data_IF_859396190727
#
_entry.id   IF_859396190727
#
_cell.length_a   1.000
_cell.length_b   1.000
_cell.length_c   1.000
_cell.angle_alpha   90.00
_cell.angle_beta   90.00
_cell.angle_gamma   90.00
#
_symmetry.space_group_name_H-M   'P 1'
#
loop_
_entity.id
_entity.type
_entity.pdbx_description
1 polymer ?
#
# COMPACT_ATOMS: atom_id res chain seq x y z
N UNK A 1 12.12 10.79 14.83
CA UNK A 1 12.62 10.55 13.50
C UNK A 1 12.64 12.07 12.14
N UNK A 2 11.76 12.39 12.26
CA UNK A 2 11.27 13.77 11.15
C UNK A 2 12.21 14.61 11.40
N UNK A 3 12.56 14.61 13.08
CA UNK A 3 12.92 16.01 13.14
C UNK A 3 14.31 15.91 13.55
N UNK A 4 15.14 14.63 13.66
CA UNK A 4 16.15 14.42 14.02
C UNK A 4 16.85 13.59 13.33
N UNK A 5 16.74 13.07 11.74
CA UNK A 5 17.45 12.52 10.75
C UNK A 5 17.26 13.68 9.88
N UNK A 6 17.62 13.24 8.88
CA UNK A 6 17.94 14.23 7.52
C UNK A 6 16.85 13.17 6.75
N UNK A 7 15.99 14.16 6.00
CA UNK A 7 14.93 13.49 4.91
C UNK A 7 15.74 12.67 4.16
N UNK A 8 16.84 12.56 3.19
CA UNK A 8 16.84 11.99 2.58
C UNK A 8 17.08 10.49 2.68
N UNK A 9 17.26 10.13 3.93
CA UNK A 9 17.60 9.12 4.95
C UNK A 9 16.43 8.65 4.60
N UNK A 10 14.60 8.76 5.25
CA UNK A 10 13.79 8.76 5.97
C UNK A 10 12.33 9.05 4.75
N UNK A 11 12.82 9.65 3.87
CA UNK A 11 11.74 10.37 3.01
C UNK A 11 10.34 10.73 3.35
N UNK A 12 10.39 10.94 4.84
CA UNK A 12 9.12 11.44 5.19
C UNK A 12 8.64 12.56 5.86
N UNK A 13 7.72 13.28 5.13
CA UNK A 13 7.52 15.02 5.77
C UNK A 13 6.06 14.89 6.99
N UNK A 14 5.97 15.68 7.35
CA UNK A 14 5.16 15.80 8.21
C UNK A 14 3.18 15.53 8.28
N UNK A 15 3.21 15.68 6.92
CA UNK A 15 1.79 15.04 6.05
C UNK A 15 1.57 13.85 6.15
N UNK A 16 2.86 12.91 5.82
CA UNK A 16 2.70 11.86 5.75
C UNK A 16 2.25 11.02 7.54
N UNK A 17 2.68 11.87 8.38
CA UNK A 17 1.90 11.31 9.68
C UNK A 17 0.44 12.14 10.78
N UNK A 18 0.14 12.31 9.26
CA UNK A 18 -1.33 13.35 9.63
C UNK A 18 -2.41 12.80 10.00
N UNK A 19 -3.23 12.31 10.43
CA UNK A 19 -4.24 11.33 11.35
C UNK A 19 -5.79 11.95 10.47
N UNK A 20 -5.40 13.29 9.94
CA UNK A 20 -6.77 13.83 9.44
C UNK A 20 -6.78 13.30 7.85
N UNK A 21 -5.60 12.31 7.15
CA UNK A 21 -5.68 12.36 5.61
C UNK A 21 -5.97 10.60 5.83
N UNK A 22 -6.34 9.90 6.45
CA UNK A 22 -6.43 8.39 6.66
C UNK A 22 -6.46 7.41 5.23
N UNK A 23 -6.91 8.29 4.10
CA UNK A 23 -7.03 7.64 3.12
C UNK A 23 -5.80 8.02 2.18
N UNK A 24 -4.63 8.16 2.66
CA UNK A 24 -3.64 8.21 1.93
C UNK A 24 -2.78 7.17 2.15
N UNK A 25 -3.12 6.09 1.22
CA UNK A 25 -1.83 4.82 1.11
C UNK A 25 -0.83 5.23 0.47
N UNK A 26 -0.30 5.80 -0.28
CA UNK A 26 0.86 6.30 -0.51
C UNK A 26 1.84 6.83 0.94
N UNK A 27 1.34 7.75 2.09
CA UNK A 27 2.00 7.90 2.97
C UNK A 27 2.36 6.58 4.15
N UNK A 28 1.53 5.61 4.10
CA UNK A 28 1.49 4.17 4.46
C UNK A 28 2.73 3.56 3.49
N UNK A 29 3.01 3.27 2.34
CA UNK A 29 3.98 2.59 1.78
C UNK A 29 5.35 3.74 2.26
N UNK A 30 5.38 5.08 2.10
CA UNK A 30 6.92 5.93 2.36
C UNK A 30 6.95 5.69 4.42
N UNK A 31 5.79 4.87 5.35
CA UNK A 31 5.89 4.40 6.69
C UNK A 31 6.80 3.82 6.40
N UNK A 32 6.49 2.40 5.80
CA UNK A 32 7.06 1.09 5.51
C UNK A 32 8.52 1.17 4.81
N UNK A 33 9.02 1.86 3.68
CA UNK A 33 10.52 2.25 3.71
C UNK A 33 11.18 2.69 4.61
N UNK A 34 10.37 3.42 5.48
CA UNK A 34 11.60 4.25 6.78
C UNK A 34 12.00 3.14 7.82
N UNK A 35 11.39 1.65 7.85
CA UNK A 35 11.73 1.01 9.05
C UNK A 35 13.20 0.82 9.29
N UNK A 36 14.04 0.79 8.32
CA UNK A 36 15.65 0.71 8.90
C UNK A 36 15.85 2.08 9.25
N UNK A 37 15.19 2.64 9.24
CA UNK A 37 15.57 4.43 10.00
C UNK A 37 15.33 4.48 11.18
N UNK A 38 14.20 3.78 11.82
CA UNK A 38 13.46 3.46 13.07
C UNK A 38 14.16 2.19 13.68
N UNK A 39 14.92 1.29 13.13
CA UNK A 39 15.72 0.06 14.41
C UNK A 39 16.59 1.23 14.93
N UNK A 40 17.08 2.09 14.63
CA UNK A 40 18.05 2.86 15.28
C UNK A 40 17.93 3.81 16.37
N UNK A 41 16.24 4.15 16.52
CA UNK A 41 15.70 4.47 17.35
C UNK A 41 15.52 3.76 18.93
N UNK A 42 15.56 4.16 19.86
CA UNK A 42 15.05 3.85 21.27
C UNK A 42 13.47 3.07 21.38
N UNK A 43 12.88 2.49 21.75
CA UNK A 43 11.96 2.10 22.00
C UNK A 43 10.82 2.19 20.74
N UNK A 44 11.33 1.91 19.50
CA UNK A 44 11.06 1.68 17.94
C UNK A 44 10.47 0.51 17.47
N UNK A 45 10.97 -0.57 18.73
CA UNK A 45 10.58 -1.58 17.95
C UNK A 45 9.58 -1.90 18.01
N UNK A 46 8.34 -1.99 18.60
CA UNK A 46 7.20 -2.09 18.23
C UNK A 46 6.47 -1.77 17.27
N UNK A 47 6.93 -0.29 16.90
CA UNK A 47 6.54 0.19 15.74
C UNK A 47 7.01 -0.71 14.33
N UNK A 48 8.58 -0.97 14.27
CA UNK A 48 8.72 -1.61 13.21
C UNK A 48 8.34 -2.79 13.25
N UNK A 49 8.30 -3.74 14.10
CA UNK A 49 6.98 -5.16 14.01
C UNK A 49 5.73 -4.65 13.22
N UNK A 50 5.66 -4.03 13.57
CA UNK A 50 3.75 -3.30 12.91
C UNK A 50 4.17 -2.95 11.53
N UNK A 51 5.16 -2.26 11.31
CA UNK A 51 5.07 -1.60 9.80
C UNK A 51 5.88 -2.75 9.01
N UNK A 52 6.99 -4.19 9.76
CA UNK A 52 6.87 -4.85 9.10
C UNK A 52 6.15 -5.88 8.73
N UNK A 53 4.85 -6.54 9.52
CA UNK A 53 3.76 -6.93 9.35
C UNK A 53 2.89 -6.34 7.88
N UNK A 54 3.13 -4.78 8.45
CA UNK A 54 2.15 -3.98 6.79
C UNK A 54 2.96 -4.04 5.71
N UNK A 55 4.38 -4.29 5.44
CA UNK A 55 5.01 -4.50 4.31
C UNK A 55 5.28 -6.19 4.17
N UNK A 56 5.01 -6.95 4.68
CA UNK A 56 4.80 -8.33 4.25
C UNK A 56 3.18 -8.28 3.57
N UNK A 57 2.28 -7.77 3.70
CA UNK A 57 0.95 -7.95 3.26
C UNK A 57 1.07 -7.29 2.27
N UNK A 58 1.74 -5.78 2.15
CA UNK A 58 2.24 -5.21 0.47
C UNK A 58 2.88 -5.83 -0.43
N UNK A 59 3.92 -6.79 0.04
CA UNK A 59 4.26 -7.63 -1.08
C UNK A 59 3.48 -9.07 -1.33
N UNK A 60 3.02 -9.50 -0.20
CA UNK A 60 2.33 -10.67 -0.63
C UNK A 60 1.36 -10.27 -1.95
N UNK A 61 -0.16 -9.18 -1.60
CA UNK A 61 -0.87 -8.99 -2.36
C UNK A 61 -1.05 -7.98 -3.22
N UNK A 62 -0.06 -6.85 -2.63
CA UNK A 62 -0.34 -5.47 -3.49
C UNK A 62 0.85 -5.26 -4.62
N UNK A 63 2.31 -5.73 -4.42
CA UNK A 63 3.38 -5.47 -5.67
C UNK A 63 3.10 -6.96 -6.59
N UNK A 64 2.97 -6.57 -7.76
CA UNK A 64 3.19 -7.23 -9.54
C UNK A 64 3.98 -7.67 -9.23
N UNK A 65 5.62 -7.37 -9.19
CA UNK A 65 7.10 -8.12 -9.16
C UNK A 65 7.02 -9.32 -8.11
N UNK A 66 6.14 -9.55 -7.42
CA UNK A 66 6.26 -10.93 -6.56
C UNK A 66 5.80 -12.34 -6.95
N UNK A 67 7.29 -12.94 -6.95
CA UNK A 67 6.66 -14.26 -7.28
C UNK A 67 5.81 -15.39 -6.37
N UNK A 68 4.59 -16.37 -7.39
CA UNK A 68 3.89 -16.40 -5.54
C UNK A 68 4.42 -17.43 -4.80
N UNK A 69 5.25 -18.14 -4.71
CA UNK A 69 5.98 -18.80 -3.60
C UNK A 69 6.43 -17.75 -2.38
N UNK A 70 7.07 -16.61 -2.66
CA UNK A 70 7.33 -15.48 -1.87
C UNK A 70 6.26 -14.73 -1.51
N UNK A 71 4.68 -14.50 -2.46
CA UNK A 71 3.42 -14.24 -1.48
C UNK A 71 3.17 -15.05 -0.40
N UNK A 72 2.84 -16.42 -0.94
CA UNK A 72 2.30 -17.42 0.27
C UNK A 72 3.31 -17.11 1.09
N UNK A 73 5.11 -16.76 1.17
CA UNK A 73 5.61 -16.54 2.72
C UNK A 73 4.93 -15.79 3.22
N UNK A 74 4.95 -14.53 3.11
CA UNK A 74 5.03 -13.36 3.19
C UNK A 74 3.19 -13.33 3.83
N UNK A 75 2.27 -13.41 3.00
CA UNK A 75 0.94 -13.63 3.37
C UNK A 75 0.65 -14.20 4.84
N UNK A 76 1.76 -15.40 4.66
CA UNK A 76 1.55 -16.54 5.99
C UNK A 76 2.33 -15.84 7.25
N UNK A 77 3.39 -15.53 6.92
CA UNK A 77 4.13 -14.55 7.78
C UNK A 77 3.29 -13.75 8.47
N UNK A 78 2.61 -12.95 7.90
CA UNK A 78 1.84 -11.89 8.47
C UNK A 78 0.79 -12.23 9.76
N UNK A 79 0.10 -13.65 9.02
CA UNK A 79 -1.03 -14.43 9.86
C UNK A 79 -0.49 -14.68 10.94
N UNK A 80 0.82 -15.57 10.92
CA UNK A 80 2.08 -15.99 12.06
C UNK A 80 1.94 -15.08 13.22
N UNK A 81 2.52 -14.07 12.88
CA UNK A 81 3.14 -12.93 13.91
C UNK A 81 1.37 -12.43 14.26
N UNK A 82 0.24 -12.12 13.81
CA UNK A 82 -0.53 -11.53 14.02
C UNK A 82 -1.46 -12.77 15.18
N UNK A 83 -1.03 -13.76 15.08
CA UNK A 83 -1.43 -14.90 15.81
C UNK A 83 -0.46 -14.87 17.44
N UNK A 84 0.29 -14.68 17.16
CA UNK A 84 1.52 -14.74 17.91
C UNK A 84 1.16 -13.42 19.44
N UNK A 85 0.76 -12.12 18.52
CA UNK A 85 0.24 -11.17 19.36
C UNK A 85 -1.00 -11.39 19.93
N UNK A 86 -1.89 -11.51 19.66
CA UNK A 86 -2.80 -11.91 19.56
C UNK A 86 -3.47 -12.85 20.95
N UNK A 87 -2.17 -13.99 20.89
CA UNK A 87 -2.23 -14.92 21.52
C UNK A 87 -1.46 -14.91 22.79
N UNK A 88 -0.35 -13.76 22.89
CA UNK A 88 0.42 -13.53 23.66
C UNK A 88 -0.20 -12.07 24.99
N UNK A 89 -1.07 -11.32 23.92
CA UNK A 89 -1.86 -10.39 24.60
C UNK A 89 -2.84 -11.13 25.67
N UNK A 90 -3.88 -12.52 25.10
CA UNK A 90 -4.62 -13.43 25.95
C UNK A 90 -3.87 -14.00 27.74
N UNK A 91 -2.81 -14.03 26.74
CA UNK A 91 -1.89 -15.15 28.12
C UNK A 91 -1.41 -14.43 29.36
N UNK A 92 -0.98 -12.84 28.46
CA UNK A 92 -0.20 -11.27 30.10
C UNK A 92 -1.10 -12.02 31.19
N UNK A 93 -0.57 -12.29 32.41
CA UNK A 93 -1.68 -11.68 33.43
C UNK A 93 -2.35 -10.20 33.54
N UNK A 94 -3.81 -10.15 33.92
CA UNK A 94 -4.08 -8.82 34.00
C UNK A 94 -3.07 -7.95 34.77
N UNK A 95 -2.88 -8.31 35.83
CA UNK A 95 -2.22 -7.30 36.96
C UNK A 95 -0.72 -7.00 35.95
N UNK A 96 0.08 -7.66 35.39
CA UNK A 96 1.14 -7.62 35.34
C UNK A 96 1.21 -6.39 33.41
N UNK A 97 -0.31 -6.92 32.77
CA UNK A 97 -0.90 -5.77 31.43
C UNK A 97 -0.83 -4.52 32.18
N UNK A 98 -1.73 -4.17 33.23
CA UNK A 98 -1.70 -3.54 33.72
C UNK A 98 -0.90 -2.58 34.22
N UNK A 99 0.24 -3.41 34.97
CA UNK A 99 1.38 -2.70 35.67
C UNK A 99 2.33 -2.16 34.65
N UNK A 100 2.50 -2.48 33.56
CA UNK A 100 3.29 -2.27 32.05
C UNK A 100 2.45 -1.07 31.47
N UNK A 101 0.94 -0.46 31.54
CA UNK A 101 0.47 -0.08 31.14
C UNK A 101 0.83 1.06 31.83
N UNK A 102 0.65 1.40 33.12
CA UNK A 102 0.46 2.54 33.86
C UNK A 102 2.35 2.67 34.00
N UNK A 103 3.11 1.97 34.14
CA UNK A 103 4.20 2.56 33.20
C UNK A 103 4.65 3.56 32.04
N UNK A 104 3.86 2.88 31.42
CA UNK A 104 3.93 3.85 29.46
C UNK A 104 3.02 5.11 30.39
N UNK A 105 2.15 5.18 30.45
CA UNK A 105 1.12 6.50 31.11
C UNK A 105 2.42 7.29 31.90
N UNK A 106 2.77 7.02 32.21
CA UNK A 106 3.89 7.76 33.40
C UNK A 106 5.03 8.79 32.67
N UNK A 107 5.42 8.31 31.21
CA UNK A 107 6.74 8.73 30.92
C UNK A 107 5.86 9.76 29.42
N UNK A 108 4.44 9.82 29.48
CA UNK A 108 3.94 10.58 28.45
C UNK A 108 2.89 11.56 28.63
N UNK A 109 3.03 13.14 28.68
CA UNK A 109 2.13 13.60 28.76
C UNK A 109 0.56 13.91 27.66
N UNK A 110 0.77 13.39 27.20
CA UNK A 110 -0.11 12.45 26.35
C UNK A 110 -0.93 11.57 26.21
N UNK A 111 -0.36 10.35 26.90
CA UNK A 111 -1.00 9.37 27.49
C UNK A 111 -1.88 9.48 28.59
N UNK A 112 -2.04 10.43 29.51
CA UNK A 112 -2.55 10.70 30.56
C UNK A 112 -4.19 11.05 30.12
N UNK A 113 -4.33 11.31 29.01
CA UNK A 113 -5.68 11.86 29.22
C UNK A 113 -6.81 10.29 27.95
N UNK A 114 -5.55 9.61 27.33
CA UNK A 114 -6.09 8.58 26.44
C UNK A 114 -6.66 7.26 27.33
N UNK A 115 -5.67 7.34 28.54
CA UNK A 115 -5.59 6.04 29.49
C UNK A 115 -6.42 6.30 30.49
N UNK A 116 -7.56 7.50 30.54
CA UNK A 116 -8.53 7.41 31.62
C UNK A 116 -9.75 6.73 31.79
N UNK A 117 -9.80 6.46 29.63
CA UNK A 117 -10.80 5.41 29.61
C UNK A 117 -10.48 3.65 29.44
N UNK A 118 -11.25 3.18 30.35
CA UNK A 118 -11.21 1.87 30.49
C UNK A 118 -10.49 0.76 29.27
N UNK A 119 -9.03 0.79 29.00
CA UNK A 119 -8.76 0.68 28.23
C UNK A 119 -8.25 -1.38 28.38
N UNK A 120 -8.76 -1.78 27.72
CA UNK A 120 -9.24 -3.26 27.70
C UNK A 120 -7.87 -4.41 26.72
N UNK A 121 -7.58 -5.14 26.85
CA UNK A 121 -6.62 -5.06 26.38
C UNK A 121 -6.64 -5.63 25.01
N UNK A 122 -7.93 -5.59 24.31
CA UNK A 122 -8.18 -5.82 22.59
C UNK A 122 -8.24 -4.51 22.02
N UNK A 123 -8.11 -3.42 22.74
CA UNK A 123 -7.59 -1.91 22.68
C UNK A 123 -6.04 -2.09 21.84
N UNK A 124 -5.45 -3.05 22.31
CA UNK A 124 -3.81 -3.26 21.80
C UNK A 124 -3.30 -4.13 20.70
N UNK A 125 -4.56 -4.39 20.25
CA UNK A 125 -4.20 -5.19 18.93
C UNK A 125 -5.01 -4.29 17.75
N UNK A 126 -4.56 -5.06 16.61
CA UNK A 126 -5.66 -4.47 15.47
C UNK A 126 -7.06 -5.14 15.48
N UNK A 127 -7.67 -4.32 14.48
CA UNK A 127 -9.29 -4.76 14.38
C UNK A 127 -9.21 -6.20 14.20
N UNK A 128 -10.53 -6.51 15.37
CA UNK A 128 -10.93 -8.03 14.68
C UNK A 128 -11.05 -8.24 13.40
N UNK A 129 -11.98 -7.10 12.63
CA UNK A 129 -12.00 -7.10 10.56
C UNK A 129 -10.43 -7.03 10.26
N UNK A 130 -9.59 -6.45 10.93
CA UNK A 130 -8.10 -6.37 9.73
C UNK A 130 -7.28 -7.54 10.20
N UNK A 131 -7.77 -8.16 10.97
CA UNK A 131 -6.88 -9.59 11.34
C UNK A 131 -7.60 -10.48 10.62
N UNK A 132 -8.69 -10.55 10.78
CA UNK A 132 -9.73 -11.99 10.01
C UNK A 132 -9.61 -11.85 8.37
N UNK A 133 -9.55 -10.13 7.69
CA UNK A 133 -8.81 -9.82 6.24
C UNK A 133 -7.80 -10.59 5.87
N UNK A 134 -6.73 -11.13 6.77
CA UNK A 134 -5.30 -11.09 6.68
C UNK A 134 -5.25 -12.11 6.88
N UNK A 135 -5.67 -13.00 7.36
CA UNK A 135 -6.19 -14.61 7.48
C UNK A 135 -6.89 -15.42 6.35
N UNK A 136 -8.01 -14.66 6.06
CA UNK A 136 -9.01 -15.14 5.19
C UNK A 136 -8.59 -14.72 3.66
N UNK A 137 -7.40 -13.95 3.35
CA UNK A 137 -6.57 -13.39 2.02
C UNK A 137 -5.50 -14.39 1.98
N UNK A 138 -4.68 -14.66 2.85
CA UNK A 138 -3.65 -15.95 3.09
C UNK A 138 -4.10 -17.46 2.28
N UNK A 139 -5.41 -17.58 3.49
CA UNK A 139 -5.94 -18.94 2.94
C UNK A 139 -7.10 -18.67 1.61
N UNK A 140 -6.84 -17.88 1.46
CA UNK A 140 -7.47 -17.75 -0.47
C UNK A 140 -6.27 -18.01 -1.78
N UNK A 141 -5.30 -17.63 -1.11
CA UNK A 141 -4.34 -17.21 -1.90
C UNK A 141 -3.75 -18.94 -1.77
N UNK A 142 -3.48 -19.19 -0.85
CA UNK A 142 -3.12 -20.67 -0.55
C UNK A 142 -3.98 -21.78 -1.37
N UNK A 143 -5.16 -21.30 -1.18
CA UNK A 143 -6.59 -22.17 -2.14
C UNK A 143 -6.58 -22.28 -3.65
N UNK A 144 -6.54 -21.51 -4.27
CA UNK A 144 -5.93 -20.35 -5.18
C UNK A 144 -4.59 -21.00 -5.99
N UNK A 145 -3.75 -21.39 -4.86
CA UNK A 145 -2.44 -21.90 -5.74
C UNK A 145 -2.69 -23.38 -5.80
N UNK A 146 -3.34 -24.20 -4.51
CA UNK A 146 -3.68 -25.43 -4.61
C UNK A 146 -4.62 -25.30 -6.11
N UNK A 147 -5.73 -25.18 -5.90
CA UNK A 147 -6.13 -25.26 -7.54
C UNK A 147 -5.61 -25.21 -8.98
N UNK A 148 -4.79 -24.11 -8.85
CA UNK A 148 -3.92 -24.03 -10.09
C UNK A 148 -2.97 -25.30 -10.28
N UNK A 149 -2.44 -25.47 -8.89
CA UNK A 149 -1.48 -26.96 -8.80
C UNK A 149 -2.35 -28.21 -9.15
N UNK A 150 -3.37 -28.30 -9.25
CA UNK A 150 -4.29 -29.51 -9.81
C UNK A 150 -5.22 -29.10 -10.56
N UNK A 151 -4.24 -28.09 -11.76
CA UNK A 151 -4.72 -28.04 -13.18
C UNK A 151 -6.30 -28.08 -13.26
N UNK A 152 -7.16 -27.34 -12.08
CA UNK A 152 -8.47 -26.69 -11.69
C UNK A 152 -8.36 -25.08 -12.14
N UNK A 153 -7.29 -24.65 -12.36
CA UNK A 153 -7.44 -23.22 -12.87
C UNK A 153 -6.24 -22.79 -13.61
N UNK A 154 -6.58 -21.57 -14.61
CA UNK A 154 -5.47 -21.30 -15.25
C UNK A 154 -4.28 -20.41 -14.30
N UNK A 155 -3.02 -20.58 -14.78
CA UNK A 155 -1.97 -20.01 -14.00
C UNK A 155 -1.98 -18.50 -13.81
N UNK A 156 -3.04 -17.35 -14.54
CA UNK A 156 -3.22 -16.30 -14.91
C UNK A 156 -4.27 -15.95 -13.22
N UNK A 157 -5.00 -16.64 -13.05
CA UNK A 157 -5.72 -16.62 -12.04
C UNK A 157 -4.44 -16.05 -10.59
N UNK A 158 -3.06 -16.43 -10.50
CA UNK A 158 -2.44 -16.08 -9.02
C UNK A 158 -1.84 -14.43 -9.86
N UNK A 159 -2.21 -14.28 -10.64
CA UNK A 159 -2.03 -12.66 -10.86
C UNK A 159 -2.76 -11.75 -9.45
N UNK A 160 -2.64 -12.09 -8.27
CA UNK A 160 -2.97 -11.47 -7.04
C UNK A 160 -3.26 -9.86 -7.18
N UNK A 161 -2.44 -9.26 -7.55
CA UNK A 161 -2.35 -8.00 -7.58
C UNK A 161 -3.32 -6.87 -8.18
N UNK A 162 -4.19 -7.64 -9.04
CA UNK A 162 -5.22 -7.46 -9.99
C UNK A 162 -6.41 -7.78 -8.80
N UNK A 163 -6.22 -8.57 -7.42
CA UNK A 163 -7.82 -8.84 -6.68
C UNK A 163 -7.94 -7.11 -5.99
N UNK A 164 -7.37 -5.98 -5.95
CA UNK A 164 -7.53 -5.06 -5.11
C UNK A 164 -8.24 -4.21 -5.59
N UNK A 165 -8.99 -3.40 -4.99
CA UNK A 165 -10.05 -2.12 -5.68
C UNK A 165 -9.59 -1.07 -6.16
N UNK A 166 -8.01 -1.33 -6.18
CA UNK A 166 -6.92 0.14 -7.02
C UNK A 166 -7.87 0.34 -8.28
N UNK A 167 -8.23 -0.40 -9.14
CA UNK A 167 -9.10 -0.04 -10.20
C UNK A 167 -10.52 0.34 -10.14
N UNK A 168 -11.24 0.21 -9.16
CA UNK A 168 -12.42 0.68 -8.83
C UNK A 168 -12.20 1.99 -8.54
N UNK A 169 -11.15 2.18 -7.61
CA UNK A 169 -11.29 3.94 -7.19
C UNK A 169 -10.18 5.23 -8.10
N UNK A 170 -10.08 3.94 -9.15
CA UNK A 170 -9.37 5.10 -10.37
C UNK A 170 -10.41 4.95 -11.27
N UNK A 171 -11.66 4.27 -11.27
CA UNK A 171 -13.05 4.45 -12.13
C UNK A 171 -13.61 5.44 -11.62
N UNK A 172 -13.94 5.62 -9.96
CA UNK A 172 -14.23 6.48 -9.37
C UNK A 172 -13.60 7.58 -9.42
N UNK A 173 -12.30 8.22 -9.24
CA UNK A 173 -11.36 9.18 -9.91
C UNK A 173 -12.06 9.57 -10.97
N UNK A 174 -11.66 8.42 -11.94
CA UNK A 174 -12.23 9.57 -13.49
C UNK A 174 -13.97 9.79 -13.67
N UNK A 175 -14.94 9.15 -13.36
CA UNK A 175 -15.60 9.75 -12.88
C UNK A 175 -16.29 11.10 -12.60
N UNK A 176 -15.49 11.35 -11.19
CA UNK A 176 -15.37 12.76 -10.33
C UNK A 176 -15.22 13.38 -11.46
N UNK A 177 -13.72 13.23 -11.94
CA UNK A 177 -13.11 14.49 -12.76
C UNK A 177 -13.83 15.17 -14.28
N UNK A 178 -14.45 13.78 -14.93
CA UNK A 178 -15.71 14.55 -15.76
C UNK A 178 -16.60 14.91 -15.41
N UNK A 179 -16.56 16.58 -14.88
CA UNK A 179 -17.52 17.22 -14.88
C UNK A 179 -17.35 18.31 -16.14
N UNK A 180 -18.45 18.92 -16.64
CA UNK A 180 -18.61 19.71 -17.76
C UNK A 180 -17.56 21.05 -17.34
N UNK A 181 -17.72 21.70 -18.85
CA UNK A 181 -17.01 22.65 -18.93
C UNK A 181 -16.46 23.76 -17.83
N UNK A 182 -17.69 23.76 -17.30
CA UNK A 182 -17.85 25.06 -16.13
C UNK A 182 -18.37 24.87 -14.71
N UNK A 183 -17.78 23.41 -14.85
CA UNK A 183 -18.48 22.71 -13.71
C UNK A 183 -17.44 22.09 -12.71
N UNK A 184 -17.30 22.45 -11.67
CA UNK A 184 -16.29 21.71 -10.63
C UNK A 184 -16.92 20.69 -10.19
N UNK A 185 -18.48 20.24 -10.01
CA UNK A 185 -19.25 19.01 -9.22
C UNK A 185 -18.39 18.09 -9.38
N UNK A 186 -17.38 17.88 -8.22
CA UNK A 186 -17.18 16.12 -7.83
C UNK A 186 -17.97 15.52 -7.65
N UNK A 187 -19.41 15.90 -6.81
CA UNK A 187 -20.69 14.61 -6.45
C UNK A 187 -21.31 14.46 -7.74
N UNK A 188 -22.22 13.57 -7.90
CA UNK A 188 -23.38 13.41 -9.09
C UNK A 188 -24.28 11.92 -8.59
N UNK A 189 -25.14 12.01 -9.19
CA UNK A 189 -26.06 11.25 -8.98
C UNK A 189 -25.96 10.06 -9.71
N UNK A 190 -26.70 8.86 -9.25
CA UNK A 190 -26.89 7.69 -9.78
C UNK A 190 -27.01 7.74 -11.36
N UNK A 191 -27.56 8.33 -11.81
CA UNK A 191 -28.15 8.53 -13.01
C UNK A 191 -27.15 9.29 -14.19
N UNK A 192 -26.50 10.59 -13.37
CA UNK A 192 -25.32 11.12 -13.51
C UNK A 192 -23.58 10.37 -13.89
N UNK A 193 -23.86 9.31 -12.94
CA UNK A 193 -22.65 8.53 -12.81
C UNK A 193 -23.16 7.41 -14.11
N UNK A 194 -24.16 6.86 -14.80
CA UNK A 194 -24.08 6.35 -15.40
C UNK A 194 -24.20 6.81 -17.10
N UNK A 195 -24.61 8.14 -16.79
CA UNK A 195 -24.11 8.88 -18.47
C UNK A 195 -22.34 9.15 -18.56
N UNK A 196 -21.79 9.07 -17.44
CA UNK A 196 -20.48 9.20 -17.27
C UNK A 196 -19.75 7.88 -17.49
N UNK A 197 -20.25 6.75 -17.49
CA UNK A 197 -19.99 5.63 -17.84
C UNK A 197 -19.45 5.05 -18.68
N UNK A 198 -20.99 5.46 -19.81
CA UNK A 198 -20.66 5.40 -21.16
C UNK A 198 -19.61 6.14 -22.11
N UNK A 199 -19.22 7.54 -21.50
CA UNK A 199 -18.26 8.24 -21.90
C UNK A 199 -17.10 7.56 -21.49
N UNK A 200 -16.67 7.05 -20.30
CA UNK A 200 -15.72 6.31 -19.78
C UNK A 200 -15.28 5.24 -20.67
N UNK A 201 -16.18 4.57 -21.15
CA UNK A 201 -15.92 3.04 -21.59
C UNK A 201 -15.43 3.62 -23.20
N UNK A 202 -16.01 4.95 -23.39
CA UNK A 202 -15.44 5.13 -25.19
C UNK A 202 -14.14 5.68 -25.23
N UNK A 203 -13.89 6.31 -23.94
CA UNK A 203 -12.64 6.63 -23.97
C UNK A 203 -11.52 5.81 -23.76
N UNK A 204 -11.87 4.34 -22.92
CA UNK A 204 -11.31 3.68 -22.81
C UNK A 204 -11.11 3.06 -24.25
N UNK A 205 -11.78 2.51 -25.33
CA UNK A 205 -12.18 1.89 -26.44
C UNK A 205 -11.21 2.66 -27.28
N UNK A 206 -10.78 3.65 -27.31
CA UNK A 206 -10.18 4.27 -27.95
C UNK A 206 -8.34 4.84 -27.52
N UNK A 207 -8.23 4.65 -26.28
CA UNK A 207 -7.07 4.07 -25.66
C UNK A 207 -6.67 2.99 -26.19
N UNK A 208 -7.57 2.15 -25.80
CA UNK A 208 -6.67 0.07 -26.20
C UNK A 208 -6.34 0.14 -27.95
N UNK A 209 -7.18 1.13 -28.88
CA UNK A 209 -7.44 1.44 -30.38
C UNK A 209 -5.83 2.07 -30.57
N UNK A 210 -5.64 2.82 -29.73
CA UNK A 210 -4.13 3.85 -30.05
C UNK A 210 -2.97 2.98 -29.92
N UNK A 211 -3.33 1.84 -28.93
CA UNK A 211 -2.35 1.11 -28.49
C UNK A 211 -1.50 0.06 -29.43
N UNK A 212 -2.82 -0.62 -30.52
CA UNK A 212 -2.67 -1.23 -31.10
C UNK A 212 -1.44 -0.50 -32.19
N UNK A 213 -0.90 -1.87 -33.14
CA UNK A 213 0.43 -1.74 -33.57
C UNK A 213 0.35 -1.42 -34.97
N UNK A 214 -0.92 -1.16 -35.48
CA UNK A 214 -0.97 -0.31 -36.52
C UNK A 214 -0.87 0.96 -37.25
N UNK A 215 0.13 1.84 -37.70
CA UNK A 215 0.82 2.74 -38.50
C UNK A 215 -0.18 3.94 -38.74
N UNK A 216 -1.51 3.59 -39.19
CA UNK A 216 -2.50 4.22 -39.97
C UNK A 216 -3.12 5.16 -39.27
N UNK A 217 -3.29 5.01 -37.93
CA UNK A 217 -4.20 5.95 -36.44
C UNK A 217 -3.77 6.12 -35.56
N UNK A 218 -2.12 6.43 -35.46
CA UNK A 218 -1.90 6.66 -34.14
C UNK A 218 -2.28 7.88 -33.58
N UNK A 219 -3.40 7.95 -32.77
CA UNK A 219 -3.82 8.91 -31.88
C UNK A 219 -2.97 9.23 -30.49
N UNK A 220 -2.40 10.00 -30.34
CA UNK A 220 -1.37 10.49 -29.28
C UNK A 220 -2.26 11.47 -28.50
N UNK A 221 -2.40 11.11 -27.25
CA UNK A 221 -2.97 11.94 -26.03
C UNK A 221 -2.05 12.80 -25.44
N UNK A 222 -2.42 13.73 -25.05
CA UNK A 222 -1.53 15.20 -24.19
C UNK A 222 -0.83 14.11 -23.60
N UNK A 223 -1.29 12.84 -22.58
CA UNK A 223 -0.84 12.89 -21.42
C UNK A 223 0.44 11.40 -22.15
N UNK A 224 0.20 10.89 -22.89
CA UNK A 224 1.24 10.51 -23.73
C UNK A 224 3.02 11.17 -24.49
N UNK A 225 2.58 12.61 -24.52
CA UNK A 225 4.17 13.28 -24.51
C UNK A 225 4.31 13.56 -23.04
N UNK A 226 3.58 13.52 -21.87
CA UNK A 226 4.36 13.50 -20.47
C UNK A 226 5.31 12.47 -20.04
N UNK A 227 4.85 11.39 -20.78
CA UNK A 227 5.43 9.75 -20.33
C UNK A 227 6.87 9.68 -21.06
N UNK A 228 6.93 9.57 -22.26
CA UNK A 228 7.96 9.77 -23.15
C UNK A 228 9.28 10.27 -23.03
N UNK A 229 8.89 11.91 -21.77
CA UNK A 229 10.39 12.79 -21.43
C UNK A 229 11.03 11.97 -20.22
N UNK A 230 10.15 11.13 -19.71
CA UNK A 230 10.91 10.22 -18.66
C UNK A 230 11.42 9.26 -18.92
N UNK A 231 11.27 8.42 -19.89
CA UNK A 231 12.26 7.60 -20.94
C UNK A 231 13.08 8.08 -20.98
N UNK A 232 13.54 9.37 -21.65
CA UNK A 232 14.44 10.13 -22.43
C UNK A 232 15.84 10.05 -21.48
N UNK A 233 15.47 10.59 -20.21
CA UNK A 233 16.53 10.67 -18.96
C UNK A 233 16.69 9.69 -18.12
N UNK A 234 16.35 8.22 -18.49
CA UNK A 234 16.41 7.43 -17.93
C UNK A 234 17.16 6.09 -18.76
N UNK A 235 17.68 6.96 -20.05
CA UNK A 235 18.49 6.07 -20.74
C UNK A 235 19.93 6.82 -20.96
N UNK A 236 20.27 7.23 -19.91
CA UNK A 236 21.85 7.95 -19.95
C UNK A 236 22.44 6.90 -19.06
N UNK A 237 23.26 5.53 -19.51
CA UNK A 237 24.14 5.16 -18.95
C UNK A 237 25.51 5.78 -19.20
N UNK A 238 26.41 6.07 -18.40
CA UNK A 238 27.89 6.21 -18.13
C UNK A 238 28.60 5.26 -18.94
N UNK A 239 29.03 4.63 -19.88
CA UNK A 239 30.14 4.60 -20.38
C UNK A 239 30.94 4.54 -21.26
N UNK A 240 32.36 4.44 -21.14
CA UNK A 240 33.78 4.96 -21.10
C UNK A 240 34.18 5.93 -21.07
N UNK A 241 34.56 5.77 -19.61
CA UNK A 241 36.11 6.05 -19.58
C UNK A 241 37.26 5.51 -18.92
N UNK A 242 37.60 5.13 -20.64
CA UNK A 242 39.35 4.27 -20.56
C UNK A 242 39.86 4.69 -21.94
N UNK A 243 40.82 5.70 -21.60
CA UNK A 243 42.10 5.46 -22.13
C UNK A 243 42.65 6.38 -23.55
N UNK A 244 43.54 6.91 -23.92
CA UNK A 244 44.73 7.65 -24.99
C UNK A 244 43.93 9.00 -25.10
N UNK A 245 45.66 9.34 -25.40
CA UNK A 245 46.54 9.95 -25.19
C UNK A 245 46.78 11.08 -25.64
N UNK A 246 48.73 11.24 -24.90
CA UNK A 246 49.56 12.66 -25.66
C UNK A 246 49.33 13.67 -25.69
N UNK A 247 49.88 14.57 -24.99
CA UNK A 247 51.05 15.33 -24.91
C UNK A 247 51.43 15.72 -23.76
#
# INVERSE_FOLDING_TARGET
LIELRSKFNHNLVKSDICPHDKQNYRSCEKLCAAIECLQEINDSHATVVYLSIIRCIIIAFIDPSTPTATRIYYAWLAVFVCRLWRTWLNLVPKQDFNDRISQMANHSDIAKDKFKQKTTKKCFFITSTAFLCIELNAHNLTYLTLLVAEDQLPLETLKVSLFNSQTCENFFRLSRSMSGTFSTSVNFSVQQFLNRQEKISFLNSIKTQSNSSYPSSKFVFPSHHKTQQNHKYSTIQPEKITKQQVQ
#
